data_IF_282587937446
#
_entry.id   IF_282587937446
#
_cell.length_a   1.000
_cell.length_b   1.000
_cell.length_c   1.000
_cell.angle_alpha   90.00
_cell.angle_beta   90.00
_cell.angle_gamma   90.00
#
_symmetry.space_group_name_H-M   'P 1'
#
loop_
_entity.id
_entity.type
_entity.pdbx_description
1 polymer ?
#
# COMPACT_ATOMS: atom_id res chain seq x y z
N UNK A 1 -24.82 15.74 16.41
CA UNK A 1 -25.32 17.05 15.40
C UNK A 1 -24.39 18.01 15.41
N UNK A 2 -23.56 17.95 14.11
CA UNK A 2 -22.46 19.39 14.23
C UNK A 2 -23.43 20.59 13.72
N UNK A 3 -23.39 21.38 14.10
CA UNK A 3 -23.84 22.79 14.03
C UNK A 3 -23.22 23.43 12.73
N UNK A 4 -23.75 23.62 11.94
CA UNK A 4 -23.56 24.73 10.72
C UNK A 4 -24.27 25.81 11.46
N UNK A 5 -22.76 26.95 11.01
CA UNK A 5 -23.17 28.37 11.30
C UNK A 5 -22.70 29.06 9.75
N UNK A 6 -23.53 29.52 8.76
CA UNK A 6 -23.48 29.68 7.45
C UNK A 6 -23.39 31.12 7.57
N UNK A 7 -22.08 31.66 7.47
CA UNK A 7 -22.39 33.44 6.91
C UNK A 7 -22.23 33.27 5.53
N UNK A 8 -22.79 34.38 4.76
CA UNK A 8 -23.02 34.56 3.28
C UNK A 8 -21.49 35.46 2.96
N UNK A 9 -21.10 34.82 2.38
CA UNK A 9 -20.30 35.56 0.99
C UNK A 9 -20.16 35.48 -0.47
N UNK A 10 -20.13 36.55 -0.77
CA UNK A 10 -20.76 36.33 -2.59
C UNK A 10 -19.99 36.01 -3.54
N UNK A 11 -19.09 34.79 -3.05
CA UNK A 11 -18.21 34.25 -4.09
C UNK A 11 -18.28 32.89 -4.13
N UNK A 12 -18.67 32.06 -5.38
CA UNK A 12 -19.43 31.04 -5.53
C UNK A 12 -18.67 29.75 -4.68
N UNK A 13 -19.16 28.76 -4.57
CA UNK A 13 -19.42 27.21 -3.44
C UNK A 13 -17.74 27.01 -3.74
N UNK A 14 -16.89 27.17 -3.00
CA UNK A 14 -15.68 26.56 -2.65
C UNK A 14 -16.11 25.72 -1.17
N UNK A 15 -16.61 24.66 -1.25
CA UNK A 15 -16.57 24.50 0.04
C UNK A 15 -15.36 23.38 0.62
N UNK A 16 -14.25 24.24 0.95
CA UNK A 16 -12.98 23.97 1.57
C UNK A 16 -13.38 22.59 2.52
N UNK A 17 -14.16 21.34 2.58
CA UNK A 17 -14.25 20.81 3.80
C UNK A 17 -12.60 19.96 3.98
N UNK A 18 -12.18 20.95 4.96
CA UNK A 18 -11.17 20.17 5.36
C UNK A 18 -11.42 19.36 6.59
N UNK A 19 -11.52 18.03 6.58
CA UNK A 19 -12.01 17.29 7.59
C UNK A 19 -11.06 17.40 8.18
N UNK A 20 -11.52 18.08 9.57
CA UNK A 20 -10.27 18.04 11.12
C UNK A 20 -10.59 16.79 11.83
N UNK A 21 -9.49 16.18 11.64
CA UNK A 21 -9.64 14.69 12.14
C UNK A 21 -8.91 15.25 13.79
N UNK A 22 -9.44 14.59 14.74
CA UNK A 22 -8.90 14.91 16.07
C UNK A 22 -7.83 14.47 16.69
N UNK A 23 -7.13 14.49 17.63
CA UNK A 23 -5.92 14.07 17.79
C UNK A 23 -5.94 12.57 18.30
N UNK A 24 -6.87 12.52 18.46
CA UNK A 24 -7.52 11.03 19.33
C UNK A 24 -8.25 9.86 17.74
N UNK A 25 -8.22 10.32 16.88
CA UNK A 25 -8.38 9.86 15.72
C UNK A 25 -7.03 9.79 14.99
N UNK A 26 -6.60 10.58 14.99
CA UNK A 26 -5.09 10.59 14.19
C UNK A 26 -4.24 9.25 14.90
N UNK A 27 -4.35 9.53 16.48
CA UNK A 27 -3.42 8.44 16.95
C UNK A 27 -4.26 6.73 16.87
N UNK A 28 -5.61 6.68 16.70
CA UNK A 28 -5.59 5.45 16.28
C UNK A 28 -5.43 5.22 14.63
N UNK A 29 -5.96 6.28 13.92
CA UNK A 29 -5.38 5.97 12.91
C UNK A 29 -3.92 5.46 12.06
N UNK A 30 -2.99 6.18 13.09
CA UNK A 30 -1.43 5.54 13.83
C UNK A 30 -1.19 4.06 13.68
N UNK A 31 -1.53 3.84 14.64
CA UNK A 31 -1.63 2.71 15.50
C UNK A 31 -1.93 1.49 14.70
N UNK A 32 -3.33 1.59 13.86
CA UNK A 32 -3.93 0.84 13.26
C UNK A 32 -2.85 0.49 12.04
N UNK A 33 -1.77 1.77 11.51
CA UNK A 33 -0.94 1.92 10.37
C UNK A 33 0.07 1.06 11.15
N UNK A 34 0.16 1.33 12.01
CA UNK A 34 2.08 0.53 12.71
C UNK A 34 1.63 -1.07 12.51
N UNK A 35 0.38 -1.89 13.15
CA UNK A 35 0.06 -3.26 13.31
C UNK A 35 -0.16 -3.54 11.92
N UNK A 36 -0.78 -2.69 11.08
CA UNK A 36 -0.41 -3.44 9.21
C UNK A 36 0.58 -3.72 8.90
N UNK A 37 1.86 -2.34 9.36
CA UNK A 37 3.12 -2.28 8.74
C UNK A 37 3.97 -3.45 9.77
N UNK A 38 3.61 -3.61 10.81
CA UNK A 38 4.13 -5.27 11.49
C UNK A 38 3.96 -6.54 11.11
N UNK A 39 2.57 -6.52 10.88
CA UNK A 39 2.18 -7.58 9.72
C UNK A 39 2.76 -8.21 9.01
N UNK A 40 3.25 -7.21 8.06
CA UNK A 40 3.55 -7.34 6.56
C UNK A 40 5.59 -7.69 6.88
N UNK A 41 5.91 -6.96 7.73
CA UNK A 41 7.33 -6.75 7.88
C UNK A 41 7.52 -8.56 9.15
N UNK A 42 6.37 -9.00 9.49
CA UNK A 42 6.89 -10.05 10.72
C UNK A 42 6.24 -11.20 9.47
N UNK A 43 5.54 -11.39 8.21
CA UNK A 43 4.78 -12.21 7.49
C UNK A 43 6.66 -12.56 6.58
N UNK A 44 7.04 -10.93 5.98
CA UNK A 44 8.19 -11.21 5.07
C UNK A 44 9.45 -12.11 5.77
N UNK A 45 9.53 -11.26 6.44
CA UNK A 45 10.97 -11.84 8.23
C UNK A 45 10.61 -13.63 7.93
N UNK A 46 9.25 -14.46 8.56
CA UNK A 46 8.94 -15.56 8.46
C UNK A 46 9.49 -16.48 6.99
N UNK A 47 8.32 -15.48 5.94
CA UNK A 47 9.25 -16.20 5.06
C UNK A 47 10.45 -16.34 4.39
N UNK A 48 10.96 -15.46 4.86
CA UNK A 48 12.66 -15.58 4.35
C UNK A 48 13.50 -16.83 5.38
N UNK A 49 13.06 -16.42 6.43
CA UNK A 49 13.06 -17.82 7.58
C UNK A 49 12.80 -19.64 7.17
N UNK A 50 11.97 -19.44 6.57
CA UNK A 50 11.08 -20.67 6.12
C UNK A 50 11.55 -20.98 4.24
N UNK A 51 12.09 -20.32 3.69
CA UNK A 51 12.79 -20.67 2.99
C UNK A 51 14.08 -20.92 3.02
N UNK A 52 15.01 -19.78 3.82
CA UNK A 52 16.16 -20.70 4.25
C UNK A 52 16.58 -21.77 4.99
N UNK A 53 15.20 -21.99 5.82
CA UNK A 53 15.27 -23.70 5.94
C UNK A 53 14.60 -24.74 5.43
N UNK A 54 14.09 -24.26 4.09
CA UNK A 54 13.75 -25.44 3.02
C UNK A 54 14.94 -25.93 2.45
N UNK A 55 16.12 -24.51 1.73
CA UNK A 55 17.00 -24.84 1.26
C UNK A 55 17.89 -25.40 1.86
N UNK A 56 18.15 -25.62 3.75
CA UNK A 56 19.33 -26.48 3.91
C UNK A 56 18.75 -27.81 4.73
N UNK A 57 17.55 -28.18 4.28
CA UNK A 57 16.70 -29.51 4.27
C UNK A 57 16.62 -30.24 3.57
N UNK A 58 17.25 -31.67 3.22
CA UNK A 58 16.53 -32.36 2.32
C UNK A 58 15.38 -32.83 2.94
N UNK A 59 14.01 -32.97 2.03
CA UNK A 59 13.05 -34.00 2.94
C UNK A 59 13.52 -35.37 3.12
N UNK A 60 12.96 -35.92 4.37
CA UNK A 60 13.87 -37.17 4.84
C UNK A 60 12.45 -38.58 4.66
N UNK A 61 11.18 -37.88 4.50
CA UNK A 61 10.28 -38.94 3.74
C UNK A 61 8.31 -38.14 3.63
N UNK A 62 7.60 -38.80 2.82
CA UNK A 62 6.56 -38.58 1.99
C UNK A 62 5.67 -37.40 2.85
N UNK A 63 5.36 -37.34 4.38
CA UNK A 63 4.85 -36.73 5.18
C UNK A 63 5.48 -35.45 5.34
N UNK A 64 6.65 -34.96 5.65
CA UNK A 64 7.06 -33.91 5.88
C UNK A 64 7.60 -33.17 4.32
N UNK A 65 7.27 -34.09 3.37
CA UNK A 65 7.35 -33.46 1.77
C UNK A 65 5.80 -33.08 1.93
N UNK A 66 4.58 -33.34 2.33
CA UNK A 66 3.52 -32.39 2.33
C UNK A 66 3.32 -31.55 3.03
N UNK A 67 3.56 -31.58 4.27
CA UNK A 67 3.87 -30.58 5.22
C UNK A 67 4.89 -29.33 4.48
N UNK A 68 5.70 -29.65 4.50
CA UNK A 68 6.49 -28.18 3.69
C UNK A 68 5.81 -27.86 2.35
N UNK A 69 4.90 -28.75 1.81
CA UNK A 69 4.33 -28.25 0.07
C UNK A 69 2.95 -27.27 0.97
N UNK A 70 2.37 -27.38 2.27
CA UNK A 70 1.20 -27.31 2.91
C UNK A 70 1.87 -25.47 3.41
N UNK A 71 3.15 -25.45 4.34
CA UNK A 71 3.73 -24.49 4.55
C UNK A 71 3.79 -23.29 3.31
N UNK A 72 4.63 -23.54 2.16
CA UNK A 72 4.96 -22.98 1.17
C UNK A 72 4.06 -22.59 0.71
N UNK A 73 2.61 -23.13 0.04
CA UNK A 73 1.68 -22.74 0.06
C UNK A 73 0.77 -21.50 0.98
N UNK A 74 0.71 -21.81 2.40
CA UNK A 74 0.27 -20.72 3.26
C UNK A 74 1.35 -19.35 2.85
N UNK A 75 2.68 -19.59 2.80
CA UNK A 75 3.50 -18.21 2.57
C UNK A 75 3.18 -17.70 0.96
N UNK A 76 2.88 -18.78 0.18
CA UNK A 76 2.75 -17.60 -1.18
C UNK A 76 1.25 -17.30 -1.17
N UNK A 77 0.26 -17.91 -0.27
CA UNK A 77 -1.12 -16.87 -0.21
C UNK A 77 -1.12 -15.92 0.56
N UNK A 78 0.06 -15.84 1.72
CA UNK A 78 0.42 -14.42 2.57
C UNK A 78 1.02 -13.30 1.17
N UNK A 79 1.59 -13.52 0.90
CA UNK A 79 2.47 -12.56 -0.25
C UNK A 79 1.12 -11.95 -1.58
N UNK A 80 0.64 -13.16 -1.97
CA UNK A 80 -0.25 -12.97 -2.98
C UNK A 80 -1.21 -12.22 -2.40
N UNK A 81 -2.06 -12.57 -1.28
CA UNK A 81 -3.45 -11.64 -0.95
C UNK A 81 -3.02 -10.70 0.65
N UNK A 82 -2.22 -10.67 0.76
CA UNK A 82 -1.76 -9.71 2.05
C UNK A 82 -0.81 -8.42 1.65
N UNK A 83 0.33 -8.77 1.03
CA UNK A 83 2.06 -8.44 1.17
C UNK A 83 1.78 -7.55 -0.12
N UNK A 84 1.81 -7.94 -1.62
CA UNK A 84 1.84 -7.47 -2.52
C UNK A 84 0.76 -6.46 -2.82
N UNK A 85 -0.06 -6.59 -2.50
CA UNK A 85 -1.54 -5.54 -2.52
C UNK A 85 -1.52 -4.50 -2.03
N UNK A 86 -0.69 -4.09 -1.13
CA UNK A 86 -0.50 -3.16 -0.12
C UNK A 86 0.81 -2.52 -0.42
N UNK A 87 1.80 -3.42 -0.65
CA UNK A 87 2.99 -2.95 -1.73
C UNK A 87 2.91 -2.51 -2.69
N UNK A 88 1.64 -2.65 -3.86
CA UNK A 88 1.22 -2.13 -4.96
C UNK A 88 0.13 -1.07 -4.65
N UNK A 89 -0.36 -0.90 -3.83
CA UNK A 89 -1.34 0.11 -3.50
C UNK A 89 -0.32 1.39 -2.70
N UNK A 90 0.59 1.23 -1.83
CA UNK A 90 1.60 1.96 -1.58
C UNK A 90 2.27 2.80 -2.83
N UNK A 91 2.81 2.00 -3.62
CA UNK A 91 3.67 2.62 -4.50
C UNK A 91 2.80 3.45 -5.66
N UNK A 92 1.38 2.61 -5.72
CA UNK A 92 -0.04 3.61 -6.56
C UNK A 92 -0.36 4.83 -6.49
N UNK A 93 -0.15 5.09 -4.62
CA UNK A 93 -0.27 6.05 -3.90
C UNK A 93 0.47 7.33 -4.29
N UNK A 94 1.90 6.54 -3.63
CA UNK A 94 2.56 7.51 -3.79
C UNK A 94 3.39 7.97 -5.77
N UNK A 95 2.66 7.50 -6.53
CA UNK A 95 2.87 7.88 -7.64
C UNK A 95 2.14 8.83 -8.27
N UNK A 96 0.48 8.91 -7.38
CA UNK A 96 -0.76 9.64 -7.51
C UNK A 96 -0.42 11.05 -6.46
N UNK A 97 0.30 10.79 -5.68
CA UNK A 97 0.61 12.10 -4.60
C UNK A 97 1.72 12.94 -5.27
N UNK A 98 3.14 12.00 -5.84
CA UNK A 98 4.22 12.80 -6.79
C UNK A 98 3.04 13.60 -7.98
N UNK A 99 2.12 13.21 -8.96
CA UNK A 99 1.72 13.84 -9.79
C UNK A 99 1.05 14.54 -9.17
N UNK A 100 0.27 14.71 -7.65
CA UNK A 100 -0.88 16.01 -7.43
C UNK A 100 0.33 17.34 -7.03
N UNK A 101 1.51 16.72 -6.87
CA UNK A 101 2.34 17.99 -6.51
C UNK A 101 3.30 18.28 -7.81
N UNK A 102 2.59 18.02 -8.57
CA UNK A 102 2.77 18.53 -9.86
C UNK A 102 4.19 18.04 -10.65
N UNK A 103 4.68 16.99 -9.97
CA UNK A 103 5.94 16.63 -10.35
C UNK A 103 6.06 16.08 -11.56
N UNK A 104 7.49 15.93 -12.35
CA UNK A 104 8.27 15.64 -13.48
C UNK A 104 7.67 14.29 -13.77
N UNK A 105 7.11 13.69 -14.98
CA UNK A 105 7.78 12.36 -15.82
C UNK A 105 9.43 12.05 -15.69
N UNK A 106 10.31 13.12 -15.49
CA UNK A 106 11.82 12.98 -15.68
C UNK A 106 11.96 12.22 -14.12
N UNK A 107 11.59 12.85 -13.13
CA UNK A 107 11.83 12.37 -11.79
C UNK A 107 11.10 11.30 -11.33
N UNK A 108 9.74 11.12 -11.94
CA UNK A 108 9.21 9.82 -11.72
C UNK A 108 9.90 8.49 -12.67
N UNK A 109 10.72 9.16 -13.50
CA UNK A 109 11.24 7.74 -14.47
C UNK A 109 12.85 7.88 -13.52
N UNK A 110 13.09 9.24 -12.76
CA UNK A 110 14.14 8.50 -11.92
C UNK A 110 14.13 7.54 -10.51
N UNK A 111 12.71 7.88 -10.24
CA UNK A 111 12.71 7.32 -8.79
C UNK A 111 12.06 6.13 -9.51
N UNK A 112 11.45 5.60 -10.37
CA UNK A 112 11.07 4.64 -10.91
C UNK A 112 12.64 2.93 -11.30
N UNK A 113 13.25 4.23 -11.46
CA UNK A 113 14.69 3.22 -12.40
C UNK A 113 13.96 2.59 -13.64
N UNK A 114 13.14 3.66 -14.42
CA UNK A 114 12.66 3.66 -15.60
C UNK A 114 13.15 4.86 -17.00
N UNK A 115 12.95 4.16 -18.42
CA UNK A 115 12.95 5.24 -19.05
C UNK A 115 11.62 6.25 -18.98
N UNK A 116 11.68 7.47 -18.93
CA UNK A 116 10.55 8.60 -19.37
C UNK A 116 9.60 8.17 -20.11
N UNK A 117 9.79 7.90 -20.73
CA UNK A 117 8.66 7.22 -21.93
C UNK A 117 7.95 6.20 -21.11
N UNK A 118 8.15 5.10 -20.25
CA UNK A 118 7.81 4.26 -19.91
C UNK A 118 7.15 4.54 -18.20
N UNK A 119 7.89 5.59 -17.63
CA UNK A 119 7.10 6.31 -16.74
C UNK A 119 6.06 7.42 -16.98
N UNK A 120 5.46 7.65 -18.27
CA UNK A 120 4.65 8.48 -18.39
C UNK A 120 3.32 7.30 -18.75
N UNK A 121 3.88 5.85 -19.75
CA UNK A 121 2.94 5.05 -20.21
C UNK A 121 2.09 4.30 -18.60
N UNK A 122 3.41 4.25 -17.84
CA UNK A 122 2.73 4.07 -16.47
C UNK A 122 1.91 4.37 -15.64
N UNK A 123 2.02 5.86 -15.42
CA UNK A 123 1.29 7.02 -15.09
C UNK A 123 0.10 7.09 -15.70
N UNK A 124 0.04 7.27 -16.85
CA UNK A 124 -1.09 7.04 -17.94
C UNK A 124 -1.93 6.61 -17.52
N UNK A 125 -1.88 4.78 -17.35
CA UNK A 125 -2.44 3.56 -17.10
C UNK A 125 -2.78 3.64 -15.95
N UNK A 126 -1.96 4.43 -14.96
CA UNK A 126 -2.56 4.48 -13.63
C UNK A 126 -3.73 5.57 -13.14
N UNK A 127 -3.32 6.65 -14.01
CA UNK A 127 -4.60 7.56 -13.60
C UNK A 127 -6.10 7.13 -14.37
N UNK A 128 -6.19 6.42 -15.23
CA UNK A 128 -7.44 6.26 -15.46
C UNK A 128 -7.87 4.92 -15.01
N UNK A 129 -7.13 4.25 -13.97
CA UNK A 129 -7.91 3.16 -13.04
C UNK A 129 -8.18 3.61 -11.35
N UNK A 130 -9.18 3.33 -11.29
CA UNK A 130 -10.02 3.40 -9.68
C UNK A 130 -9.16 3.62 -8.64
N UNK A 131 -9.33 4.39 -7.28
CA UNK A 131 -8.54 4.17 -6.76
C UNK A 131 -8.57 2.28 -5.68
N UNK A 132 -7.62 1.97 -5.32
CA UNK A 132 -7.62 0.43 -4.84
C UNK A 132 -7.86 0.61 -3.58
N UNK A 133 -8.35 -0.54 -2.60
CA UNK A 133 -8.42 -0.76 -1.30
C UNK A 133 -6.90 -0.36 -0.81
N UNK A 134 -5.90 -0.55 -1.71
CA UNK A 134 -4.45 -0.56 -0.98
C UNK A 134 -3.87 0.27 -1.26
N UNK A 135 -4.33 1.15 -1.85
CA UNK A 135 -4.05 3.05 -1.98
C UNK A 135 -4.97 3.30 -0.93
N UNK A 136 -6.20 3.15 -1.04
CA UNK A 136 -7.06 4.28 0.18
C UNK A 136 -6.88 3.41 1.87
N UNK A 137 -6.00 2.80 1.69
CA UNK A 137 -5.25 1.95 3.09
C UNK A 137 -4.03 2.51 3.09
N UNK A 138 -3.29 2.95 2.15
CA UNK A 138 -1.69 3.58 2.34
C UNK A 138 -2.37 5.44 2.58
N UNK A 139 -3.43 5.98 1.90
CA UNK A 139 -3.51 6.88 1.99
C UNK A 139 -4.14 7.34 3.45
N UNK A 140 -4.54 6.00 4.44
CA UNK A 140 -5.60 6.51 5.22
C UNK A 140 -6.83 6.43 5.52
N UNK A 141 -7.32 5.99 4.70
CA UNK A 141 -9.01 6.20 3.92
C UNK A 141 -9.43 5.03 4.27
#
# INVERSE_FOLDING_TARGET
>A
MPSETIEPSDDGYLVHLQTTMTAAEAEEVGRRRLRDASEITHAAAWGLLLLARLERQAPSGAEETEDRQAELRGLIRALEQRILPRLEGLRDAAVRWHRDLDGSHGQLAEAMGVPRSTAQTRLGALLEREVSDGERWARGQ
#
